data_IF_162387675938
#
_entry.id   IF_162387675938
#
_cell.length_a   1.000
_cell.length_b   1.000
_cell.length_c   1.000
_cell.angle_alpha   90.00
_cell.angle_beta   90.00
_cell.angle_gamma   90.00
#
_symmetry.space_group_name_H-M   'P 1'
#
loop_
_entity.id
_entity.type
_entity.pdbx_description
1 polymer ?
#
# COMPACT_ATOMS: atom_id res chain seq x y z
N UNK A 1 -14.98 -67.33 11.31
CA UNK A 1 -16.27 -67.25 10.18
C UNK A 1 -17.19 -65.77 10.11
N UNK A 2 -16.70 -64.83 9.20
CA UNK A 2 -17.92 -63.75 8.96
C UNK A 2 -19.30 -64.00 9.85
N UNK A 3 -19.50 -62.55 10.63
CA UNK A 3 -20.63 -61.78 9.66
C UNK A 3 -21.79 -61.61 10.03
N UNK A 4 -22.95 -60.86 10.26
CA UNK A 4 -23.00 -59.53 9.67
C UNK A 4 -23.30 -58.27 10.75
N UNK A 5 -23.13 -56.75 10.61
CA UNK A 5 -23.86 -56.12 11.15
C UNK A 5 -24.76 -55.26 10.35
N UNK A 6 -25.90 -55.23 10.71
CA UNK A 6 -27.12 -54.85 9.87
C UNK A 6 -27.19 -53.14 9.77
N UNK A 7 -26.85 -52.37 8.56
CA UNK A 7 -28.21 -50.71 8.54
C UNK A 7 -27.94 -49.77 9.43
N UNK A 8 -27.64 -48.82 9.13
CA UNK A 8 -28.52 -47.95 8.49
C UNK A 8 -27.56 -46.56 7.43
N UNK A 9 -27.79 -46.54 6.22
CA UNK A 9 -28.60 -45.54 5.36
C UNK A 9 -28.29 -44.50 4.85
N UNK A 10 -27.57 -44.28 3.90
CA UNK A 10 -26.65 -43.15 3.10
C UNK A 10 -27.50 -43.81 1.50
N UNK A 11 -28.50 -42.29 1.20
CA UNK A 11 -28.40 -42.52 0.04
C UNK A 11 -27.87 -41.45 -0.47
N UNK A 12 -27.01 -42.06 -1.78
CA UNK A 12 -26.15 -40.96 -2.99
C UNK A 12 -27.41 -40.41 -3.54
N UNK A 13 -27.01 -38.67 -3.59
CA UNK A 13 -27.05 -37.88 -4.45
C UNK A 13 -26.49 -36.78 -4.44
N UNK A 14 -25.41 -35.85 -5.22
CA UNK A 14 -25.00 -34.72 -4.92
C UNK A 14 -24.05 -34.37 -4.68
N UNK A 15 -22.78 -35.20 -4.48
CA UNK A 15 -21.50 -34.82 -4.80
C UNK A 15 -21.12 -34.94 -6.00
N UNK A 16 -21.17 -33.82 -6.65
CA UNK A 16 -20.41 -33.46 -8.11
C UNK A 16 -19.99 -31.91 -7.65
N UNK A 17 -19.09 -32.05 -7.82
CA UNK A 17 -17.40 -31.69 -8.22
C UNK A 17 -16.31 -31.17 -7.73
N UNK A 18 -15.69 -32.09 -7.32
CA UNK A 18 -13.86 -31.35 -7.12
C UNK A 18 -13.47 -31.22 -8.37
N UNK A 19 -13.22 -29.76 -8.02
CA UNK A 19 -12.67 -28.82 -9.49
C UNK A 19 -12.44 -27.43 -8.69
N UNK A 20 -11.55 -27.11 -7.72
CA UNK A 20 -10.70 -25.88 -7.79
C UNK A 20 -9.36 -26.65 -7.76
N UNK A 21 -8.87 -27.01 -8.92
CA UNK A 21 -7.34 -26.92 -9.02
C UNK A 21 -6.56 -26.05 -8.30
N UNK A 22 -5.65 -26.44 -7.28
CA UNK A 22 -4.79 -25.30 -6.07
C UNK A 22 -3.76 -25.38 -7.13
N UNK A 23 -3.65 -25.15 -8.32
CA UNK A 23 -2.29 -24.41 -9.22
C UNK A 23 -1.72 -23.22 -8.13
N UNK A 24 -0.70 -23.43 -7.87
CA UNK A 24 0.06 -22.39 -6.82
C UNK A 24 0.09 -21.23 -7.95
N UNK A 25 -1.11 -19.80 -6.96
CA UNK A 25 -0.84 -18.54 -7.92
C UNK A 25 0.78 -18.07 -8.02
N UNK A 26 1.60 -18.56 -8.90
CA UNK A 26 2.73 -18.08 -9.55
C UNK A 26 3.08 -16.75 -9.05
N UNK A 27 3.71 -16.24 -8.38
CA UNK A 27 4.17 -14.63 -8.24
C UNK A 27 4.61 -14.74 -9.25
N UNK A 28 4.64 -13.65 -10.52
CA UNK A 28 5.31 -13.23 -11.41
C UNK A 28 6.47 -12.45 -10.99
N UNK A 29 7.73 -12.86 -10.16
CA UNK A 29 8.54 -11.24 -10.00
C UNK A 29 8.75 -10.54 -11.05
N UNK A 30 8.39 -9.39 -10.84
CA UNK A 30 8.73 -8.42 -11.64
C UNK A 30 10.14 -7.95 -11.91
N UNK A 31 10.83 -8.07 -13.01
CA UNK A 31 12.04 -7.80 -13.60
C UNK A 31 12.46 -6.47 -13.48
N UNK A 32 11.85 -5.40 -13.73
CA UNK A 32 12.69 -4.19 -13.13
C UNK A 32 12.08 -3.15 -14.34
N UNK A 33 11.21 -3.75 -15.36
CA UNK A 33 10.79 -2.70 -16.26
C UNK A 33 9.88 -2.06 -16.35
N UNK A 34 9.39 -0.65 -16.67
CA UNK A 34 8.38 -0.11 -16.43
C UNK A 34 6.69 -0.81 -16.06
N UNK A 35 6.34 -0.77 -14.60
CA UNK A 35 4.66 -1.68 -14.81
C UNK A 35 3.91 -0.46 -14.66
N UNK A 36 3.13 -0.47 -16.50
CA UNK A 36 2.29 0.40 -16.20
C UNK A 36 0.99 0.66 -15.57
N UNK A 37 0.33 1.57 -15.19
CA UNK A 37 -0.99 1.89 -15.05
C UNK A 37 -2.08 1.63 -15.60
N UNK A 38 -2.88 0.76 -15.64
CA UNK A 38 -3.83 0.46 -17.17
C UNK A 38 -4.96 1.32 -16.41
N UNK A 39 -5.26 1.02 -14.98
CA UNK A 39 -6.54 1.78 -14.53
C UNK A 39 -6.97 2.46 -13.43
N UNK A 40 -6.70 3.47 -13.24
CA UNK A 40 -7.06 4.23 -11.82
C UNK A 40 -8.69 4.33 -11.20
N UNK A 41 -8.57 4.20 -9.76
CA UNK A 41 -10.02 4.23 -9.45
C UNK A 41 -9.78 4.46 -7.96
N UNK A 42 -10.98 4.87 -7.31
CA UNK A 42 -10.77 5.37 -5.86
C UNK A 42 -10.38 4.06 -4.50
N UNK A 43 -10.27 2.81 -5.65
CA UNK A 43 -10.48 1.46 -4.53
C UNK A 43 -9.69 0.94 -5.12
N UNK A 44 -8.92 0.92 -6.30
CA UNK A 44 -7.39 0.48 -6.74
C UNK A 44 -7.04 1.07 -7.94
N UNK A 45 -5.56 0.82 -8.15
CA UNK A 45 -4.66 0.99 -9.56
C UNK A 45 -4.36 -0.52 -9.58
N UNK A 46 -4.94 -0.58 -10.88
CA UNK A 46 -4.98 -1.79 -12.12
C UNK A 46 -3.73 -1.43 -12.58
N UNK A 47 -2.53 -2.15 -12.72
CA UNK A 47 -1.25 -2.57 -13.29
C UNK A 47 -1.25 -3.63 -14.08
N UNK A 48 -0.41 -3.81 -15.18
CA UNK A 48 -0.22 -5.04 -15.76
C UNK A 48 0.31 -6.28 -15.15
N UNK A 49 0.87 -5.97 -13.83
CA UNK A 49 1.29 -6.68 -12.50
C UNK A 49 -0.18 -7.57 -11.85
N UNK A 50 -1.20 -6.57 -11.68
CA UNK A 50 -2.29 -6.79 -11.43
C UNK A 50 -2.68 -5.66 -10.58
N UNK A 51 -3.67 -5.90 -9.57
CA UNK A 51 -4.82 -5.06 -8.68
C UNK A 51 -4.28 -4.34 -7.59
N UNK A 52 -4.09 -3.50 -7.08
CA UNK A 52 -3.15 -2.60 -6.19
C UNK A 52 -4.21 -1.96 -5.12
N UNK A 53 -4.61 -2.69 -4.21
CA UNK A 53 -6.23 -1.63 -3.60
C UNK A 53 -5.59 -0.88 -2.63
N UNK A 54 -6.20 0.79 -2.83
CA UNK A 54 -5.65 2.09 -2.09
C UNK A 54 -6.94 1.64 -0.71
N UNK A 55 -5.58 1.92 0.19
CA UNK A 55 -6.36 2.36 1.60
C UNK A 55 -6.17 4.04 1.77
N UNK A 56 -7.56 4.31 1.27
CA UNK A 56 -8.26 5.84 1.15
C UNK A 56 -7.87 6.56 2.85
N UNK A 57 -7.94 5.97 3.87
CA UNK A 57 -8.37 5.85 5.06
C UNK A 57 -7.01 6.09 5.70
N UNK A 58 -5.91 5.96 5.19
CA UNK A 58 -4.44 5.95 5.99
C UNK A 58 -3.62 6.40 5.44
N UNK A 59 -2.63 7.67 5.29
CA UNK A 59 -1.44 8.02 4.81
C UNK A 59 -0.42 8.38 5.38
N UNK A 60 0.55 8.28 5.07
CA UNK A 60 2.16 9.14 5.37
C UNK A 60 2.50 10.24 5.27
N UNK A 61 3.43 10.27 5.89
CA UNK A 61 4.34 11.46 5.38
C UNK A 61 5.65 11.84 5.57
N UNK A 62 6.16 12.54 4.43
CA UNK A 62 7.94 12.31 4.75
C UNK A 62 8.06 13.93 4.39
N UNK A 63 8.50 14.63 5.48
CA UNK A 63 9.00 15.75 5.55
C UNK A 63 10.33 16.01 4.79
N UNK A 64 10.49 17.16 3.66
CA UNK A 64 11.61 17.18 2.81
C UNK A 64 12.64 18.85 3.08
N UNK A 65 13.68 18.45 2.78
CA UNK A 65 13.93 20.00 2.65
C UNK A 65 13.88 19.70 1.42
N UNK A 66 13.68 21.61 0.63
CA UNK A 66 14.03 21.90 -0.69
C UNK A 66 15.01 21.48 -1.52
N UNK A 67 15.76 21.32 -1.06
CA UNK A 67 17.52 20.69 -2.03
C UNK A 67 16.99 19.34 -2.42
N UNK A 68 16.40 18.43 -1.89
CA UNK A 68 15.94 16.92 -1.83
C UNK A 68 14.85 16.86 -3.17
N UNK A 69 13.99 17.94 -3.18
CA UNK A 69 13.21 18.19 -4.01
C UNK A 69 14.08 18.13 -5.05
N UNK A 70 14.50 19.38 -5.57
CA UNK A 70 15.70 19.92 -6.46
C UNK A 70 16.39 19.15 -6.97
N UNK A 71 16.89 17.87 -5.80
CA UNK A 71 17.69 17.11 -6.39
C UNK A 71 17.05 15.87 -7.00
N UNK A 72 16.01 15.34 -6.43
CA UNK A 72 15.35 14.20 -7.24
C UNK A 72 14.23 14.78 -8.12
N UNK A 73 14.33 15.69 -8.00
CA UNK A 73 12.89 16.33 -8.86
C UNK A 73 11.22 15.71 -8.37
N UNK A 74 11.28 15.67 -7.16
CA UNK A 74 10.09 14.80 -6.66
C UNK A 74 8.99 15.97 -6.65
N UNK A 75 8.15 15.33 -7.18
CA UNK A 75 6.65 15.79 -6.73
C UNK A 75 6.15 15.98 -5.32
N UNK A 76 5.52 17.10 -4.47
CA UNK A 76 5.45 17.74 -3.72
C UNK A 76 4.24 18.16 -3.37
N UNK A 77 4.24 18.92 -1.94
CA UNK A 77 3.01 19.66 -1.35
C UNK A 77 3.97 20.80 -0.65
N UNK A 78 3.96 22.04 -0.92
CA UNK A 78 4.56 22.76 0.01
C UNK A 78 3.61 23.18 1.40
N UNK A 79 4.81 23.07 2.59
CA UNK A 79 4.79 22.85 3.65
C UNK A 79 3.56 23.91 4.22
N UNK A 80 3.53 25.07 4.00
CA UNK A 80 2.11 26.09 4.19
C UNK A 80 0.93 25.59 3.80
N UNK A 81 0.88 24.91 2.49
CA UNK A 81 -0.49 24.58 1.97
C UNK A 81 -0.96 23.25 2.58
N UNK A 82 0.13 22.22 2.61
CA UNK A 82 -0.13 21.13 3.95
C UNK A 82 -1.13 22.09 5.38
N UNK A 83 0.16 22.42 6.23
CA UNK A 83 -0.52 22.85 7.23
C UNK A 83 -1.81 24.08 7.01
N UNK A 84 -2.15 24.50 6.03
CA UNK A 84 -3.44 25.13 5.98
C UNK A 84 -4.78 23.83 6.03
N UNK A 85 -4.40 22.79 5.52
CA UNK A 85 -5.14 21.80 5.07
C UNK A 85 -5.41 21.03 6.54
N UNK A 86 -4.35 20.82 7.38
CA UNK A 86 -4.27 19.87 9.01
C UNK A 86 -5.17 21.35 9.69
N UNK A 87 -5.00 22.39 9.79
CA UNK A 87 -5.33 23.14 10.95
C UNK A 87 -6.66 23.90 10.45
N UNK A 88 -7.36 23.31 9.69
CA UNK A 88 -8.57 23.72 9.18
C UNK A 88 -9.40 22.89 10.24
N UNK A 89 -9.65 22.14 11.06
CA UNK A 89 -10.60 21.54 11.83
C UNK A 89 -9.76 21.42 13.07
N UNK A 90 -8.34 21.33 13.12
CA UNK A 90 -7.79 20.95 14.39
C UNK A 90 -7.92 21.62 15.70
N UNK A 91 -8.04 20.74 16.91
CA UNK A 91 -8.85 21.73 18.54
C UNK A 91 -7.98 21.27 19.53
N UNK A 92 -6.99 20.32 18.61
CA UNK A 92 -5.79 19.80 19.83
C UNK A 92 -4.43 20.33 20.22
N UNK A 93 -4.48 20.64 21.04
CA UNK A 93 -2.93 22.09 21.35
C UNK A 93 -1.83 20.93 21.35
N UNK A 94 -2.04 19.60 21.00
CA UNK A 94 -0.54 19.36 21.07
C UNK A 94 -0.39 18.52 19.55
N UNK A 95 -1.16 18.26 19.31
CA UNK A 95 -1.46 18.80 17.36
C UNK A 95 -1.00 20.12 16.86
N UNK A 96 -1.56 20.72 17.22
CA UNK A 96 -1.28 22.42 16.93
C UNK A 96 0.16 22.19 17.10
N UNK A 97 0.55 21.98 18.04
CA UNK A 97 2.49 22.43 18.24
C UNK A 97 2.87 21.23 17.77
N UNK A 98 2.64 20.28 17.70
CA UNK A 98 3.57 19.53 16.53
C UNK A 98 3.31 20.20 14.77
N UNK A 99 2.52 20.77 14.67
CA UNK A 99 2.31 21.25 12.68
C UNK A 99 3.00 22.62 12.95
N UNK A 100 3.28 23.17 14.17
CA UNK A 100 3.97 24.46 14.05
C UNK A 100 5.00 23.97 14.03
N UNK A 101 5.65 23.00 15.11
CA UNK A 101 7.44 22.14 14.63
C UNK A 101 7.65 21.84 13.33
N UNK A 102 6.82 21.36 12.98
CA UNK A 102 7.13 20.67 11.49
C UNK A 102 6.88 22.09 10.47
N UNK A 103 6.01 23.01 10.25
CA UNK A 103 5.77 24.07 9.59
C UNK A 103 7.34 25.19 9.32
N UNK A 104 7.62 24.67 11.05
CA UNK A 104 9.47 26.04 11.16
C UNK A 104 10.52 25.37 10.63
N UNK A 105 10.58 23.80 10.10
CA UNK A 105 11.75 23.05 10.41
C UNK A 105 11.69 23.05 8.84
N UNK A 106 10.50 22.56 8.20
CA UNK A 106 10.46 22.10 6.62
C UNK A 106 9.96 22.67 5.91
N UNK A 107 10.36 22.33 4.25
CA UNK A 107 9.68 23.43 3.31
C UNK A 107 8.88 22.39 2.50
N UNK A 108 9.06 20.98 2.50
CA UNK A 108 8.23 20.62 1.52
C UNK A 108 7.49 19.23 1.91
N UNK A 109 6.14 18.68 1.53
CA UNK A 109 5.94 17.40 2.42
C UNK A 109 5.65 16.50 1.19
N UNK A 110 5.63 15.19 1.02
CA UNK A 110 5.79 14.31 0.66
C UNK A 110 4.15 13.38 1.52
N UNK A 111 3.25 13.10 0.69
CA UNK A 111 2.25 12.29 0.73
C UNK A 111 2.62 10.73 0.80
N UNK A 112 2.67 9.71 1.59
CA UNK A 112 2.47 8.68 0.67
C UNK A 112 1.38 7.65 1.07
N UNK A 113 0.28 7.44 -0.05
CA UNK A 113 -0.22 6.65 -0.63
C UNK A 113 -0.39 5.47 0.23
N UNK A 114 -1.41 4.95 0.69
CA UNK A 114 -1.34 3.71 1.39
C UNK A 114 -1.84 2.55 0.82
N UNK A 115 -1.17 1.11 0.15
CA UNK A 115 -1.65 -0.04 -0.52
C UNK A 115 -2.11 -0.91 0.62
N UNK A 116 -3.25 -1.15 1.16
CA UNK A 116 -3.66 -2.11 1.45
C UNK A 116 -3.52 -3.51 1.01
N UNK A 117 -3.19 -4.25 0.05
CA UNK A 117 -3.24 -4.96 -0.71
C UNK A 117 -3.33 -5.50 -2.26
N UNK A 118 -2.71 -6.69 -2.66
CA UNK A 118 -2.35 -6.90 -4.44
C UNK A 118 -3.05 -8.06 -4.40
N UNK A 119 -3.85 -7.94 -5.58
CA UNK A 119 -4.63 -9.29 -6.34
C UNK A 119 -4.49 -9.54 -7.39
N UNK A 120 -4.28 -10.51 -8.06
CA UNK A 120 -4.34 -10.65 -9.68
C UNK A 120 -5.35 -10.80 -10.35
N UNK A 121 -7.21 -10.40 -9.53
CA UNK A 121 -8.12 -9.97 -10.09
C UNK A 121 -8.69 -8.97 -9.17
N UNK A 122 -9.62 -8.11 -9.75
CA UNK A 122 -10.47 -6.83 -9.14
C UNK A 122 -11.38 -7.65 -8.25
N UNK A 123 -11.80 -8.87 -7.90
CA UNK A 123 -12.06 -8.77 -6.66
C UNK A 123 -11.62 -8.59 -5.05
N UNK A 124 -12.16 -7.51 -4.57
CA UNK A 124 -11.77 -7.27 -3.12
C UNK A 124 -12.38 -8.05 -2.08
N UNK A 125 -12.08 -9.60 -2.41
CA UNK A 125 -13.19 -10.16 -1.38
C UNK A 125 -12.01 -10.45 -0.56
N UNK A 126 -12.46 -10.82 0.91
CA UNK A 126 -11.02 -10.34 2.44
C UNK A 126 -10.62 -11.72 1.76
N UNK A 127 -10.72 -12.65 1.74
CA UNK A 127 -9.16 -14.11 0.94
C UNK A 127 -8.70 -13.96 0.03
N UNK A 128 -8.41 -12.89 -0.78
CA UNK A 128 -7.65 -12.41 -1.82
C UNK A 128 -6.43 -12.04 -2.28
N UNK A 129 -6.48 -11.25 -1.19
CA UNK A 129 -5.64 -9.56 -1.35
C UNK A 129 -4.16 -9.90 -0.08
N UNK A 130 -3.22 -9.66 -0.81
CA UNK A 130 -1.88 -10.21 -0.20
C UNK A 130 -1.26 -8.92 0.20
N UNK A 131 -0.07 -8.75 0.99
CA UNK A 131 0.31 -7.96 1.54
C UNK A 131 2.15 -8.15 0.84
N UNK A 132 2.34 -9.10 0.21
CA UNK A 132 3.13 -9.34 -0.83
C UNK A 132 2.81 -9.39 -2.53
N UNK A 133 3.61 -8.10 -2.75
CA UNK A 133 3.36 -7.95 -4.17
C UNK A 133 4.67 -8.47 -5.07
N UNK A 134 4.33 -8.16 -6.42
CA UNK A 134 5.58 -8.13 -7.27
C UNK A 134 6.56 -7.49 -7.06
N UNK A 135 6.18 -6.29 -6.46
CA UNK A 135 7.20 -5.00 -6.74
C UNK A 135 7.90 -5.08 -4.73
N UNK A 136 7.35 -5.98 -3.65
CA UNK A 136 7.75 -6.47 -2.50
C UNK A 136 6.56 -6.60 -1.71
N UNK A 137 7.11 -5.99 -0.12
CA UNK A 137 6.10 -6.03 0.60
C UNK A 137 5.87 -4.68 0.75
N UNK A 138 4.22 -4.44 0.73
CA UNK A 138 3.57 -3.02 0.70
C UNK A 138 3.98 -1.82 1.99
N UNK A 139 4.76 -3.06 2.68
CA UNK A 139 5.12 -1.42 3.79
C UNK A 139 6.74 -1.73 3.74
N UNK A 140 7.47 -1.79 2.67
CA UNK A 140 9.25 -1.85 2.62
C UNK A 140 9.30 -1.36 2.29
N UNK A 141 10.38 -0.25 2.66
CA UNK A 141 10.81 1.28 1.53
C UNK A 141 10.80 0.94 -0.02
N UNK A 142 11.26 -0.05 0.07
CA UNK A 142 11.30 -0.64 -1.89
C UNK A 142 10.15 -0.50 -2.49
N UNK A 143 9.27 -1.17 -1.73
CA UNK A 143 7.62 -1.16 -2.20
C UNK A 143 7.01 0.82 -2.54
N UNK A 144 7.21 1.28 -0.94
CA UNK A 144 6.61 2.67 -0.97
C UNK A 144 7.35 3.38 -1.83
N UNK A 145 8.37 3.62 -1.73
CA UNK A 145 9.25 4.02 -3.11
C UNK A 145 8.27 4.24 -4.71
N UNK A 146 8.62 3.10 -4.88
CA UNK A 146 8.07 2.55 -6.19
C UNK A 146 6.14 3.17 -6.22
N UNK A 147 5.20 3.02 -5.25
CA UNK A 147 4.36 3.47 -5.41
C UNK A 147 3.84 4.74 -5.14
N UNK A 148 4.89 5.59 -4.47
CA UNK A 148 4.43 6.99 -4.40
C UNK A 148 5.35 7.63 -5.18
N UNK A 149 6.26 6.93 -6.35
CA UNK A 149 6.76 7.52 -7.23
C UNK A 149 8.18 8.29 -6.66
N UNK A 150 8.78 7.86 -5.72
CA UNK A 150 9.88 9.04 -5.45
C UNK A 150 11.14 7.65 -5.46
N UNK A 151 12.70 8.09 -5.72
CA UNK A 151 13.64 7.07 -5.34
C UNK A 151 13.72 6.91 -3.88
N UNK A 152 14.13 5.17 -3.51
CA UNK A 152 14.03 5.21 -2.70
C UNK A 152 15.23 5.42 -1.68
N UNK A 153 16.08 5.79 -2.64
CA UNK A 153 17.75 6.60 -1.74
C UNK A 153 17.80 7.88 -1.21
N UNK A 154 16.34 8.56 -1.45
CA UNK A 154 15.59 9.35 -0.65
C UNK A 154 15.28 9.06 1.23
N UNK A 155 15.28 8.21 1.32
CA UNK A 155 14.75 7.29 2.31
C UNK A 155 16.11 7.01 3.03
N UNK A 156 17.17 7.05 2.71
CA UNK A 156 18.54 6.72 3.25
C UNK A 156 19.40 8.39 3.27
N UNK A 157 18.44 9.10 2.93
CA UNK A 157 19.19 10.43 3.25
C UNK A 157 19.44 10.89 4.74
N UNK A 158 19.97 11.92 5.05
CA UNK A 158 20.75 12.51 6.13
C UNK A 158 18.92 13.41 6.70
N UNK A 159 18.70 13.16 8.37
CA UNK A 159 17.84 13.88 8.96
C UNK A 159 17.36 14.72 9.26
N UNK A 160 18.51 15.56 8.84
CA UNK A 160 18.20 17.14 8.37
C UNK A 160 17.39 17.55 6.99
N UNK A 161 17.50 16.20 6.01
CA UNK A 161 16.96 16.95 5.27
C UNK A 161 15.84 15.63 4.69
N UNK A 162 15.32 14.96 5.58
CA UNK A 162 14.11 14.03 5.00
C UNK A 162 14.03 13.49 6.58
N UNK A 163 12.62 13.70 6.92
CA UNK A 163 11.93 12.96 7.96
C UNK A 163 10.38 12.16 7.90
N UNK A 164 10.81 11.13 8.25
CA UNK A 164 9.80 10.23 8.16
C UNK A 164 8.55 10.29 9.57
N UNK A 165 7.41 11.04 8.90
CA UNK A 165 6.70 11.29 10.33
C UNK A 165 5.50 10.21 10.68
N UNK A 166 5.11 9.43 9.63
CA UNK A 166 4.26 8.21 9.50
C UNK A 166 4.38 7.67 8.36
N UNK A 167 4.85 6.23 8.42
CA UNK A 167 4.76 5.29 7.21
C UNK A 167 3.51 4.91 7.34
N UNK A 168 3.94 3.75 6.10
CA UNK A 168 2.66 2.58 5.52
C UNK A 168 2.85 1.69 5.67
N UNK A 169 2.45 2.05 7.47
CA UNK A 169 1.84 0.94 8.29
C UNK A 169 0.38 1.41 9.15
N UNK A 170 -1.03 0.92 8.80
CA UNK A 170 -2.12 1.23 9.62
C UNK A 170 -2.38 0.60 10.42
#
# INVERSE_FOLDING_TARGET
MAAAADRLGLSDDDRSSNNLTGKPVEVVVWDGGIDEVLEFTDVYRRHESGYYFEDTEHFGTVFVSQRMVDKYSLDHTPIEKWYEEQIEYEDDEEQLKYLEEMKSKWSQVIIIDHCTGYSLTSDRSNSGYHSMTPHGQIGDKGFVAWWCDFPVELLDESSVDVCVASWADG
#
